data_IF_388688592071
#
_entry.id   IF_388688592071
#
_cell.length_a   1.000
_cell.length_b   1.000
_cell.length_c   1.000
_cell.angle_alpha   90.00
_cell.angle_beta   90.00
_cell.angle_gamma   90.00
#
_symmetry.space_group_name_H-M   'P 1'
#
loop_
_entity.id
_entity.type
_entity.pdbx_description
1 polymer ?
#
# COMPACT_ATOMS: atom_id res chain seq x y z
N UNK A 1 -74.84 -18.42 40.19
CA UNK A 1 -73.46 -18.26 40.57
C UNK A 1 -72.69 -18.74 39.69
N UNK A 2 -72.43 -18.15 38.53
CA UNK A 2 -71.35 -18.68 37.52
C UNK A 2 -70.77 -17.46 36.34
N UNK A 3 -69.49 -16.98 36.39
CA UNK A 3 -69.18 -15.99 35.97
C UNK A 3 -69.24 -16.29 34.39
N UNK A 4 -69.60 -15.93 33.37
CA UNK A 4 -69.78 -16.60 32.15
C UNK A 4 -68.20 -15.63 30.95
N UNK A 5 -66.72 -15.20 31.91
CA UNK A 5 -65.70 -15.09 31.13
C UNK A 5 -65.20 -15.60 31.49
N UNK A 6 -64.68 -17.02 30.29
CA UNK A 6 -63.06 -17.58 30.84
C UNK A 6 -62.82 -16.70 30.43
N UNK A 7 -61.47 -15.84 31.09
CA UNK A 7 -60.32 -14.59 30.57
C UNK A 7 -59.15 -15.73 30.35
N UNK A 8 -59.28 -17.18 30.71
CA UNK A 8 -57.85 -18.34 29.63
C UNK A 8 -57.60 -17.71 28.54
N UNK A 9 -59.02 -17.82 27.61
CA UNK A 9 -58.90 -17.30 25.77
C UNK A 9 -57.75 -16.29 25.52
N UNK A 10 -58.66 -15.43 25.95
CA UNK A 10 -57.46 -14.26 25.93
C UNK A 10 -56.32 -14.10 26.06
N UNK A 11 -56.07 -14.86 27.28
CA UNK A 11 -54.33 -14.74 27.98
C UNK A 11 -53.76 -15.45 27.49
N UNK A 12 -54.27 -16.60 27.04
CA UNK A 12 -53.08 -17.75 26.00
C UNK A 12 -53.37 -17.06 24.74
N UNK A 13 -54.44 -16.62 23.63
CA UNK A 13 -53.98 -15.90 22.70
C UNK A 13 -52.82 -14.67 23.10
N UNK A 14 -53.04 -14.09 24.47
CA UNK A 14 -51.99 -12.73 24.61
C UNK A 14 -50.70 -13.19 24.22
N UNK A 15 -50.30 -14.65 25.02
CA UNK A 15 -48.93 -15.20 25.39
C UNK A 15 -48.46 -15.81 23.77
N UNK A 16 -49.29 -16.21 23.29
CA UNK A 16 -49.00 -16.89 22.14
C UNK A 16 -49.02 -16.24 20.91
N UNK A 17 -49.05 -14.91 20.83
CA UNK A 17 -49.25 -13.89 20.37
C UNK A 17 -47.50 -12.94 20.81
N UNK A 18 -46.87 -12.61 21.65
CA UNK A 18 -45.80 -12.79 22.48
C UNK A 18 -44.59 -13.43 21.92
N UNK A 19 -44.92 -15.16 22.02
CA UNK A 19 -44.19 -15.92 21.73
C UNK A 19 -43.19 -15.85 20.73
N UNK A 20 -44.75 -15.67 19.79
CA UNK A 20 -44.87 -15.40 18.37
C UNK A 20 -43.59 -14.42 17.88
N UNK A 21 -44.19 -13.30 18.44
CA UNK A 21 -43.21 -11.98 17.96
C UNK A 21 -41.36 -11.93 18.46
N UNK A 22 -41.06 -12.83 19.56
CA UNK A 22 -40.19 -12.60 19.92
C UNK A 22 -39.59 -13.94 19.50
N UNK A 23 -39.79 -15.20 19.37
CA UNK A 23 -39.28 -16.15 18.05
C UNK A 23 -39.25 -15.78 16.65
N UNK A 24 -40.34 -15.19 16.15
CA UNK A 24 -40.37 -14.62 14.83
C UNK A 24 -39.50 -14.38 14.71
N UNK A 25 -39.10 -12.53 15.39
CA UNK A 25 -38.22 -11.28 14.71
C UNK A 25 -37.01 -11.56 15.80
N UNK A 26 -37.33 -12.74 16.66
CA UNK A 26 -35.73 -12.89 17.12
C UNK A 26 -34.81 -13.83 16.51
N UNK A 27 -35.88 -14.87 16.13
CA UNK A 27 -35.13 -15.89 14.83
C UNK A 27 -34.78 -15.50 13.29
N UNK A 28 -36.00 -14.67 13.18
CA UNK A 28 -35.07 -14.04 11.80
C UNK A 28 -33.64 -13.19 11.76
N UNK A 29 -34.10 -12.34 13.36
CA UNK A 29 -32.39 -11.56 13.56
C UNK A 29 -31.85 -12.13 12.90
N UNK A 30 -31.23 -13.02 14.07
CA UNK A 30 -30.25 -14.35 13.63
C UNK A 30 -29.78 -14.43 12.52
N UNK A 31 -30.49 -14.55 11.58
CA UNK A 31 -30.64 -15.37 10.39
C UNK A 31 -30.40 -14.43 9.03
N UNK A 32 -30.70 -12.90 9.68
CA UNK A 32 -30.74 -11.72 8.55
C UNK A 32 -28.72 -11.31 9.01
N UNK A 33 -28.19 -11.67 7.51
CA UNK A 33 -27.03 -10.96 7.38
C UNK A 33 -27.38 -9.58 6.92
N UNK A 34 -26.57 -8.39 7.85
CA UNK A 34 -26.57 -7.24 6.97
C UNK A 34 -24.99 -6.78 6.32
N UNK A 35 -25.12 -7.02 5.03
CA UNK A 35 -23.94 -7.44 4.29
C UNK A 35 -23.89 -5.16 3.62
N UNK A 36 -22.60 -4.85 4.06
CA UNK A 36 -22.65 -3.66 3.53
C UNK A 36 -21.02 -3.76 2.88
N UNK A 37 -20.87 -3.60 1.64
CA UNK A 37 -19.31 -3.07 1.18
C UNK A 37 -19.56 -1.51 0.73
N UNK A 38 -18.16 -1.25 1.46
CA UNK A 38 -17.86 0.06 1.06
C UNK A 38 -16.61 0.48 0.06
N UNK A 39 -17.26 0.78 -1.33
CA UNK A 39 -16.52 0.49 -2.35
C UNK A 39 -15.83 1.84 -2.41
N UNK A 40 -14.54 1.99 -2.74
CA UNK A 40 -13.58 2.89 -2.31
C UNK A 40 -12.49 3.03 -3.90
N UNK A 41 -12.52 4.45 -4.13
CA UNK A 41 -11.72 4.36 -5.44
C UNK A 41 -10.30 4.23 -4.17
N UNK A 42 -9.66 3.04 -4.22
CA UNK A 42 -7.84 2.71 -4.27
C UNK A 42 -7.18 3.06 -5.44
N UNK A 43 -6.30 3.97 -5.20
CA UNK A 43 -5.20 3.75 -6.23
C UNK A 43 -4.11 3.01 -5.94
N UNK A 44 -3.65 1.85 -6.34
CA UNK A 44 -2.29 0.80 -5.93
C UNK A 44 -1.68 1.83 -6.84
N UNK A 45 0.21 2.84 -6.54
CA UNK A 45 1.00 3.05 -7.31
C UNK A 45 2.47 2.16 -6.76
N UNK A 46 2.47 2.01 -7.91
CA UNK A 46 4.03 0.89 -7.78
C UNK A 46 5.10 2.35 -6.97
N UNK A 47 5.77 1.85 -6.05
CA UNK A 47 7.10 2.85 -4.88
C UNK A 47 8.33 2.43 -6.01
N UNK A 48 8.44 3.27 -6.96
CA UNK A 48 9.37 3.55 -7.82
C UNK A 48 10.52 4.38 -7.11
N UNK A 49 11.15 3.88 -6.39
CA UNK A 49 12.37 4.10 -5.97
C UNK A 49 13.57 4.28 -6.98
N UNK A 50 13.18 5.74 -7.25
CA UNK A 50 14.68 6.61 -7.79
C UNK A 50 15.52 7.21 -7.36
N UNK A 51 16.72 6.30 -7.10
CA UNK A 51 18.25 7.03 -6.62
C UNK A 51 18.21 7.86 -7.87
N UNK A 52 18.33 9.32 -7.82
CA UNK A 52 19.55 9.77 -8.54
C UNK A 52 21.08 9.81 -7.80
N UNK A 53 21.57 9.50 -8.75
CA UNK A 53 23.22 9.32 -8.70
C UNK A 53 23.69 10.56 -9.70
N UNK A 54 24.56 11.51 -8.88
CA UNK A 54 25.25 12.14 -9.87
C UNK A 54 26.57 12.57 -9.41
N UNK A 55 27.33 12.99 -10.09
CA UNK A 55 28.86 13.28 -9.93
C UNK A 55 28.84 14.95 -9.38
N UNK A 56 29.95 14.64 -8.22
CA UNK A 56 29.62 16.40 -8.12
C UNK A 56 30.35 17.33 -8.59
N UNK A 57 30.69 17.13 -9.68
CA UNK A 57 31.55 17.85 -10.68
C UNK A 57 31.35 17.80 -11.93
N UNK A 58 30.30 16.93 -11.86
CA UNK A 58 30.45 16.77 -13.58
C UNK A 58 31.50 16.07 -14.56
N UNK A 59 31.10 15.99 -16.09
CA UNK A 59 32.04 15.68 -16.90
C UNK A 59 31.57 15.61 -17.91
N UNK A 60 32.05 15.04 -19.21
CA UNK A 60 31.70 14.32 -20.63
C UNK A 60 31.93 12.73 -20.57
N UNK A 61 30.38 12.23 -20.55
CA UNK A 61 30.38 10.81 -20.76
C UNK A 61 31.16 10.33 -21.35
N UNK A 62 32.14 9.05 -20.87
CA UNK A 62 32.93 8.39 -21.99
C UNK A 62 32.33 6.94 -22.40
N UNK A 63 31.90 6.51 -21.19
CA UNK A 63 30.58 4.84 -21.22
C UNK A 63 30.32 5.02 -20.02
N UNK A 64 28.92 4.47 -20.43
CA UNK A 64 27.88 3.86 -19.47
C UNK A 64 28.32 2.49 -19.52
N UNK A 65 28.17 1.86 -18.09
CA UNK A 65 28.10 0.66 -17.90
C UNK A 65 26.84 -0.65 -17.58
N UNK A 66 26.08 0.31 -17.38
CA UNK A 66 24.43 -0.99 -17.13
C UNK A 66 23.37 -0.29 -18.21
N UNK A 67 22.48 -1.03 -18.15
CA UNK A 67 21.26 -1.05 -18.97
C UNK A 67 20.15 -0.85 -17.95
N UNK A 68 19.24 -0.30 -18.41
CA UNK A 68 17.71 0.43 -17.99
C UNK A 68 16.87 -0.91 -17.02
N UNK A 69 17.00 -0.75 -15.85
CA UNK A 69 16.29 -2.01 -15.12
C UNK A 69 17.14 -3.18 -14.35
N UNK A 70 18.68 -2.61 -14.90
CA UNK A 70 19.72 -4.12 -13.86
C UNK A 70 20.12 -3.29 -12.57
N UNK A 71 20.30 -4.47 -11.91
CA UNK A 71 20.19 -4.57 -10.72
C UNK A 71 22.11 -4.56 -10.36
N UNK A 72 22.31 -3.52 -9.73
CA UNK A 72 23.58 -3.19 -9.06
C UNK A 72 24.27 -3.62 -7.81
N UNK A 73 25.45 -4.06 -7.47
CA UNK A 73 26.23 -3.52 -6.44
C UNK A 73 26.88 -2.58 -6.00
N UNK A 74 26.70 -2.42 -4.48
CA UNK A 74 27.73 -1.55 -4.12
C UNK A 74 28.94 -1.42 -4.94
N UNK A 75 29.64 -0.26 -5.12
CA UNK A 75 31.08 0.44 -6.09
C UNK A 75 30.90 -0.37 -7.69
N UNK A 76 29.81 -0.97 -7.97
CA UNK A 76 30.04 -1.27 -9.21
C UNK A 76 30.69 0.37 -9.97
N UNK A 77 30.89 -0.10 -11.20
CA UNK A 77 30.69 1.39 -11.95
C UNK A 77 29.98 1.30 -12.41
N UNK A 78 29.07 2.80 -12.55
CA UNK A 78 27.73 2.76 -13.71
C UNK A 78 28.14 3.29 -14.84
N UNK A 79 28.88 4.54 -14.81
CA UNK A 79 29.20 5.18 -15.43
C UNK A 79 30.93 5.18 -15.39
N UNK A 80 31.29 5.98 -16.92
CA UNK A 80 33.12 6.28 -16.89
C UNK A 80 33.21 7.84 -17.39
N UNK A 81 33.80 8.71 -17.01
CA UNK A 81 33.42 10.15 -17.23
C UNK A 81 34.89 10.12 -18.20
N UNK A 82 34.96 11.10 -18.99
CA UNK A 82 36.55 11.49 -19.91
C UNK A 82 37.35 11.79 -18.63
N UNK A 83 38.37 11.94 -18.69
CA UNK A 83 38.97 12.57 -17.43
C UNK A 83 40.66 12.93 -18.33
N UNK A 84 40.86 13.53 -19.78
CA UNK A 84 41.44 14.10 -20.60
C UNK A 84 42.09 15.36 -19.91
N UNK A 85 40.86 16.07 -19.26
CA UNK A 85 41.50 17.60 -18.92
C UNK A 85 42.38 17.02 -17.57
N UNK A 86 41.77 16.58 -16.34
CA UNK A 86 42.16 15.82 -15.37
C UNK A 86 43.73 15.73 -15.52
N UNK A 87 43.66 14.33 -16.65
CA UNK A 87 45.38 13.66 -16.90
C UNK A 87 46.38 15.07 -17.34
N UNK A 88 45.75 16.25 -17.98
CA UNK A 88 46.04 17.25 -18.91
C UNK A 88 46.67 18.21 -17.60
N UNK A 89 46.27 18.11 -16.72
CA UNK A 89 46.43 19.21 -15.08
C UNK A 89 47.49 18.41 -14.47
N UNK A 90 47.03 17.29 -14.19
CA UNK A 90 48.06 16.27 -13.58
C UNK A 90 49.44 15.95 -14.45
N UNK A 91 49.35 15.94 -15.32
CA UNK A 91 51.21 16.26 -15.95
C UNK A 91 51.82 17.22 -16.10
N UNK A 92 51.28 18.46 -15.79
CA UNK A 92 51.17 19.65 -15.37
C UNK A 92 52.14 20.19 -13.64
N UNK A 93 50.95 19.40 -13.24
CA UNK A 93 51.53 19.65 -11.88
C UNK A 93 52.73 18.67 -11.35
N UNK A 94 52.71 17.27 -11.92
CA UNK A 94 54.01 16.60 -11.84
C UNK A 94 54.82 17.26 -12.30
N UNK A 95 55.05 17.68 -13.25
CA UNK A 95 56.27 18.02 -14.24
C UNK A 95 56.76 19.63 -13.26
N UNK A 96 55.96 20.17 -12.48
CA UNK A 96 56.22 21.10 -11.53
C UNK A 96 56.73 20.54 -10.00
N UNK A 97 56.96 19.33 -9.96
CA UNK A 97 57.49 18.70 -8.53
C UNK A 97 58.78 18.46 -9.18
N UNK A 98 59.13 17.41 -10.61
CA UNK A 98 60.60 17.66 -10.64
C UNK A 98 61.30 18.81 -11.05
N UNK A 99 61.08 20.38 -11.04
CA UNK A 99 62.06 21.92 -11.07
C UNK A 99 62.31 22.07 -9.53
#
# INVERSE_FOLDING_TARGET
>A
MTDPWSSRGPVIAGFATLLLLFFGLGGWSVAASISGAIVVAGRVEVAQARQIVQHPEGGVVQAIHVTEGEAVAAGAPLLTLDGTLLRAELATVEGQLCD
#
